data_IF_563036641615
#
_entry.id   IF_563036641615
#
_cell.length_a   1.000
_cell.length_b   1.000
_cell.length_c   1.000
_cell.angle_alpha   90.00
_cell.angle_beta   90.00
_cell.angle_gamma   90.00
#
_symmetry.space_group_name_H-M   'P 1'
#
loop_
_entity.id
_entity.type
_entity.pdbx_description
1 polymer ?
#
# COMPACT_ATOMS: atom_id res chain seq x y z
N UNK A 1 -9.93 -25.30 14.08
CA UNK A 1 -9.08 -25.89 13.17
C UNK A 1 -7.48 -24.51 12.53
N UNK A 2 -6.93 -25.45 13.36
CA UNK A 2 -5.25 -24.18 12.70
C UNK A 2 -4.78 -24.33 11.76
N UNK A 3 -5.34 -23.07 10.96
CA UNK A 3 -5.23 -23.45 9.75
C UNK A 3 -2.67 -22.87 9.65
N UNK A 4 -3.15 -24.21 9.17
CA UNK A 4 -1.17 -25.09 8.90
C UNK A 4 -1.12 -24.31 7.74
N UNK A 5 0.20 -23.71 7.33
CA UNK A 5 0.46 -22.92 5.82
C UNK A 5 0.83 -24.30 4.61
N UNK A 6 0.34 -24.07 3.69
CA UNK A 6 1.06 -25.17 2.73
C UNK A 6 2.86 -24.60 2.64
N UNK A 7 3.92 -24.81 2.45
CA UNK A 7 5.33 -25.40 2.42
C UNK A 7 5.63 -24.14 1.95
N UNK A 8 6.47 -23.11 1.77
CA UNK A 8 6.90 -22.19 1.34
C UNK A 8 6.21 -20.58 1.18
N UNK A 9 6.51 -20.27 2.30
CA UNK A 9 5.09 -19.27 2.97
C UNK A 9 6.02 -18.00 3.29
N UNK A 10 6.98 -17.78 2.83
CA UNK A 10 7.77 -16.54 3.07
C UNK A 10 6.78 -15.19 2.20
N UNK A 11 6.74 -14.26 2.20
CA UNK A 11 6.51 -13.41 1.12
C UNK A 11 7.16 -13.20 -0.26
N UNK A 12 6.55 -13.42 -0.98
CA UNK A 12 7.30 -12.93 -2.46
C UNK A 12 6.32 -12.40 -3.29
N UNK A 13 7.36 -11.53 -3.86
CA UNK A 13 6.65 -10.55 -4.81
C UNK A 13 6.98 -10.91 -6.58
N UNK A 14 5.75 -10.76 -6.73
CA UNK A 14 5.66 -11.01 -8.55
C UNK A 14 4.94 -9.97 -8.94
N UNK A 15 5.88 -9.57 -10.38
CA UNK A 15 6.10 -8.95 -11.25
C UNK A 15 5.83 -8.97 -12.21
N UNK A 16 5.97 -8.73 -13.67
CA UNK A 16 6.13 -8.65 -15.28
C UNK A 16 7.01 -10.21 -15.10
N UNK A 17 8.55 -9.72 -14.27
CA UNK A 17 9.13 -10.99 -14.68
C UNK A 17 9.15 -11.91 -14.44
N UNK A 18 8.09 -12.66 -13.69
CA UNK A 18 8.21 -13.74 -13.10
C UNK A 18 6.28 -14.23 -13.02
N UNK A 19 5.27 -13.30 -13.39
CA UNK A 19 4.04 -13.78 -13.82
C UNK A 19 3.62 -14.99 -14.76
N UNK A 20 4.45 -14.65 -15.47
CA UNK A 20 4.30 -15.87 -16.58
C UNK A 20 4.55 -17.24 -15.52
N UNK A 21 5.14 -17.99 -14.75
CA UNK A 21 5.23 -18.53 -13.89
C UNK A 21 4.43 -19.14 -13.49
N UNK A 22 3.15 -18.12 -13.38
CA UNK A 22 2.01 -18.66 -12.52
C UNK A 22 0.73 -19.46 -13.64
N UNK A 23 0.19 -20.72 -12.92
CA UNK A 23 -0.36 -21.40 -13.80
C UNK A 23 -1.45 -21.08 -14.15
N UNK A 24 -2.13 -20.00 -13.81
CA UNK A 24 -3.70 -19.14 -14.36
C UNK A 24 -3.08 -18.45 -15.49
N UNK A 25 -1.85 -17.72 -15.42
CA UNK A 25 -1.55 -16.75 -16.26
C UNK A 25 -1.71 -17.28 -17.59
N UNK A 26 -1.39 -18.37 -18.32
CA UNK A 26 -1.75 -19.21 -19.19
C UNK A 26 -3.16 -19.49 -19.67
N UNK A 27 -4.15 -19.51 -18.89
CA UNK A 27 -5.35 -19.46 -18.60
C UNK A 27 -5.79 -17.86 -19.42
N UNK A 28 -5.36 -17.34 -19.26
CA UNK A 28 -6.06 -15.17 -19.14
C UNK A 28 -5.77 -14.94 -21.26
N UNK A 29 -6.56 -14.56 -21.57
CA UNK A 29 -6.84 -14.39 -22.57
C UNK A 29 -6.05 -13.24 -23.44
N UNK A 30 -5.18 -13.54 -24.33
CA UNK A 30 -3.77 -12.96 -24.93
C UNK A 30 -3.88 -11.94 -25.13
N UNK A 31 -4.86 -11.27 -25.18
CA UNK A 31 -4.93 -9.59 -25.77
C UNK A 31 -5.12 -9.15 -24.33
N UNK A 32 -5.23 -9.59 -23.04
CA UNK A 32 -5.09 -9.51 -21.80
C UNK A 32 -4.03 -9.24 -21.07
N UNK A 33 -3.45 -10.84 -21.01
CA UNK A 33 -2.01 -10.47 -20.99
C UNK A 33 -0.98 -9.29 -21.82
N UNK A 34 -1.62 -9.45 -22.87
CA UNK A 34 -0.95 -8.15 -23.76
C UNK A 34 -1.14 -6.97 -23.29
N UNK A 35 -1.89 -6.81 -22.72
CA UNK A 35 -2.29 -5.47 -22.21
C UNK A 35 -2.04 -5.02 -20.35
N UNK A 36 -1.32 -6.31 -19.81
CA UNK A 36 -0.99 -6.26 -18.68
C UNK A 36 0.69 -6.21 -18.72
N UNK A 37 1.10 -6.61 -20.23
CA UNK A 37 2.65 -6.32 -20.59
C UNK A 37 3.31 -5.03 -20.59
N UNK A 38 2.30 -4.32 -21.75
CA UNK A 38 2.07 -3.45 -22.12
C UNK A 38 2.15 -2.52 -21.19
N UNK A 39 1.33 -2.45 -20.55
CA UNK A 39 0.72 -1.10 -19.54
C UNK A 39 1.53 -1.35 -18.20
N UNK A 40 2.04 -2.24 -17.81
CA UNK A 40 2.90 -2.57 -17.03
C UNK A 40 4.52 -2.66 -17.24
N UNK A 41 5.00 -1.87 -18.01
CA UNK A 41 6.07 -1.60 -19.13
C UNK A 41 6.59 -0.10 -18.36
N UNK A 42 4.61 0.58 -18.42
CA UNK A 42 4.59 1.78 -17.71
C UNK A 42 4.40 2.22 -16.86
N UNK A 43 3.58 1.68 -16.03
CA UNK A 43 2.58 1.76 -14.70
C UNK A 43 3.45 0.54 -13.82
N UNK A 44 3.52 0.71 -12.35
CA UNK A 44 4.18 -0.23 -11.33
C UNK A 44 3.01 -1.57 -11.14
N UNK A 45 3.95 -2.76 -11.67
CA UNK A 45 2.63 -3.95 -11.54
C UNK A 45 3.31 -4.83 -10.15
N UNK A 46 3.09 -5.49 -9.23
CA UNK A 46 3.70 -6.18 -8.40
C UNK A 46 2.24 -6.79 -7.94
N UNK A 47 2.18 -7.51 -7.34
CA UNK A 47 1.81 -8.70 -6.66
C UNK A 47 1.89 -9.99 -5.80
N UNK A 48 1.29 -10.57 -5.08
CA UNK A 48 1.96 -11.42 -4.28
C UNK A 48 0.77 -13.07 -4.79
N UNK A 49 1.49 -14.44 -4.35
CA UNK A 49 1.31 -15.46 -3.84
C UNK A 49 -0.50 -15.39 -3.30
N UNK A 50 -0.68 -14.81 -2.40
CA UNK A 50 -1.75 -14.55 -1.02
C UNK A 50 -3.07 -14.11 -2.02
N UNK A 51 -2.75 -13.23 -2.81
CA UNK A 51 -3.56 -12.18 -3.68
C UNK A 51 -3.91 -12.62 -4.99
N UNK A 52 -3.26 -13.68 -5.38
CA UNK A 52 -3.72 -14.70 -6.58
C UNK A 52 -4.29 -15.51 -6.53
N UNK A 53 -3.57 -16.75 -5.61
CA UNK A 53 -4.82 -17.93 -4.81
C UNK A 53 -5.93 -17.41 -3.85
N UNK A 54 -5.86 -16.53 -3.35
CA UNK A 54 -7.12 -16.99 -2.43
C UNK A 54 -8.11 -15.40 -2.47
N UNK A 55 -7.84 -14.28 -3.83
CA UNK A 55 -8.62 -12.61 -3.51
C UNK A 55 -8.93 -13.09 -5.66
N UNK A 56 -8.07 -13.76 -6.27
CA UNK A 56 -8.74 -13.37 -7.40
C UNK A 56 -9.42 -14.69 -8.18
N UNK A 57 -10.52 -14.54 -8.61
CA UNK A 57 -11.63 -15.75 -9.37
C UNK A 57 -11.19 -15.58 -10.81
N UNK A 58 -10.24 -16.46 -11.01
CA UNK A 58 -9.39 -16.72 -12.42
C UNK A 58 -10.16 -16.66 -13.45
N UNK A 59 -11.77 -17.54 -13.32
CA UNK A 59 -12.67 -17.35 -14.22
C UNK A 59 -13.19 -16.25 -14.70
N UNK A 60 -13.38 -15.21 -13.86
CA UNK A 60 -14.00 -14.01 -13.99
C UNK A 60 -12.82 -12.56 -14.50
N UNK A 61 -12.01 -13.52 -14.90
CA UNK A 61 -10.70 -12.51 -15.66
C UNK A 61 -10.83 -12.55 -17.26
N UNK A 62 -11.19 -10.58 -17.32
CA UNK A 62 -10.55 -9.61 -16.64
C UNK A 62 -12.00 -8.74 -16.04
N UNK A 63 -12.82 -8.94 -15.64
CA UNK A 63 -13.51 -8.22 -14.94
C UNK A 63 -14.03 -8.93 -13.38
N UNK A 64 -13.00 -9.55 -12.95
CA UNK A 64 -12.81 -9.84 -11.82
C UNK A 64 -12.52 -8.72 -10.79
N UNK A 65 -12.94 -7.98 -10.04
CA UNK A 65 -12.73 -6.82 -9.29
C UNK A 65 -11.36 -6.70 -8.42
N UNK A 66 -10.72 -8.01 -8.16
CA UNK A 66 -9.36 -8.07 -7.31
C UNK A 66 -8.12 -8.29 -8.54
N UNK A 67 -9.11 -8.86 -9.45
CA UNK A 67 -7.99 -8.53 -10.67
C UNK A 67 -7.52 -7.03 -11.71
N UNK A 68 -9.45 -6.61 -11.52
CA UNK A 68 -9.11 -4.77 -11.82
C UNK A 68 -8.24 -4.23 -10.97
N UNK A 69 -8.24 -4.59 -9.89
CA UNK A 69 -7.58 -4.07 -8.52
C UNK A 69 -6.19 -3.86 -8.66
N UNK A 70 -5.53 -4.58 -9.29
CA UNK A 70 -4.26 -5.59 -9.06
C UNK A 70 -3.46 -5.32 -10.32
N UNK A 71 -3.86 -5.75 -11.24
CA UNK A 71 -3.70 -5.62 -13.04
C UNK A 71 -3.55 -4.41 -13.24
N UNK A 72 -2.03 -4.15 -14.13
CA UNK A 72 -2.36 -2.81 -15.05
C UNK A 72 -3.23 -3.33 -15.96
N UNK A 73 -4.86 -2.55 -15.89
CA UNK A 73 -5.49 -2.22 -17.63
C UNK A 73 -5.15 -1.53 -18.43
N UNK A 74 -5.95 -2.38 -19.89
CA UNK A 74 -5.89 -1.79 -21.13
C UNK A 74 -6.15 -0.04 -21.26
N UNK A 75 -6.91 0.38 -20.31
CA UNK A 75 -7.79 1.28 -20.58
C UNK A 75 -6.62 2.69 -19.53
N UNK A 76 -5.53 2.00 -19.07
CA UNK A 76 -4.87 3.25 -18.46
C UNK A 76 -3.91 3.76 -18.87
N UNK A 77 -3.86 3.45 -20.41
CA UNK A 77 -2.83 4.26 -21.31
C UNK A 77 -3.92 4.64 -22.49
N UNK A 78 -3.63 6.08 -23.07
CA UNK A 78 -4.02 6.39 -24.18
C UNK A 78 -3.67 5.30 -25.32
N UNK A 79 -4.61 5.55 -26.67
CA UNK A 79 -4.73 4.28 -27.66
C UNK A 79 -3.19 4.82 -28.52
N UNK A 80 -2.43 5.99 -28.10
CA UNK A 80 -1.65 6.37 -29.29
C UNK A 80 -0.36 5.91 -28.26
N UNK A 81 -0.39 5.76 -26.78
CA UNK A 81 0.79 5.77 -26.01
C UNK A 81 0.96 3.82 -26.41
N UNK A 82 -0.08 3.12 -25.68
CA UNK A 82 -0.57 1.80 -25.79
C UNK A 82 -0.07 1.45 -27.03
N UNK A 83 -0.27 1.82 -28.23
CA UNK A 83 0.34 0.93 -29.62
C UNK A 83 1.79 1.33 -30.07
N UNK A 84 2.40 2.86 -29.07
CA UNK A 84 4.09 2.72 -29.63
C UNK A 84 4.51 1.86 -28.62
N UNK A 85 4.36 1.93 -27.21
CA UNK A 85 4.97 0.78 -26.44
C UNK A 85 4.70 -0.50 -26.75
N UNK A 86 3.73 -0.69 -27.22
CA UNK A 86 3.44 -2.56 -27.87
C UNK A 86 4.39 -2.38 -29.15
N UNK A 87 4.35 -1.31 -29.92
CA UNK A 87 5.54 -1.51 -31.04
C UNK A 87 7.13 -1.70 -30.45
N UNK A 88 7.46 -0.91 -29.66
CA UNK A 88 8.67 -0.92 -29.49
C UNK A 88 9.09 -2.37 -28.42
N UNK A 89 8.24 -2.99 -27.64
CA UNK A 89 8.10 -3.87 -26.99
C UNK A 89 8.09 -5.45 -27.99
N UNK A 90 7.58 -5.43 -29.03
CA UNK A 90 7.34 -6.26 -30.42
C UNK A 90 8.66 -6.18 -31.15
N UNK A 91 9.32 -5.27 -31.28
CA UNK A 91 10.73 -5.01 -32.57
C UNK A 91 11.72 -5.18 -31.61
N UNK A 92 12.00 -5.85 -30.49
CA UNK A 92 13.21 -5.65 -29.44
C UNK A 92 14.64 -4.53 -29.85
N UNK A 93 14.24 -3.34 -30.46
CA UNK A 93 14.67 -2.39 -30.44
C UNK A 93 14.86 -1.64 -29.25
N UNK A 94 16.28 -0.97 -29.26
CA UNK A 94 16.77 -0.17 -28.51
C UNK A 94 16.10 0.15 -26.71
N UNK A 95 16.90 -0.97 -25.98
CA UNK A 95 16.27 -0.30 -24.81
C UNK A 95 16.01 1.62 -24.39
N UNK A 96 16.85 2.45 -24.73
CA UNK A 96 16.73 3.94 -25.52
C UNK A 96 15.60 4.51 -25.25
N UNK A 97 15.07 3.59 -26.66
CA UNK A 97 13.60 4.35 -27.30
C UNK A 97 12.86 3.93 -26.43
N UNK A 98 12.66 2.78 -25.57
CA UNK A 98 11.99 1.74 -25.28
C UNK A 98 11.63 2.89 -23.14
N UNK A 99 13.07 3.32 -23.39
CA UNK A 99 13.10 3.98 -22.17
C UNK A 99 12.79 5.71 -22.03
N UNK A 100 12.95 6.59 -23.31
CA UNK A 100 12.20 8.00 -23.57
C UNK A 100 11.08 7.40 -23.87
N UNK A 101 10.40 6.26 -24.53
CA UNK A 101 8.85 6.37 -24.94
C UNK A 101 8.25 6.20 -23.13
N UNK A 102 8.41 5.45 -22.48
CA UNK A 102 8.14 5.37 -21.06
C UNK A 102 8.17 6.12 -19.98
N UNK A 103 9.23 7.03 -20.28
CA UNK A 103 9.27 8.47 -19.29
C UNK A 103 8.65 9.38 -19.53
N UNK A 104 8.47 9.30 -20.45
CA UNK A 104 7.66 10.37 -21.83
C UNK A 104 6.01 10.19 -21.27
N UNK A 105 5.80 9.23 -21.69
CA UNK A 105 4.01 8.57 -21.02
C UNK A 105 3.58 8.75 -19.69
N UNK A 106 4.75 8.94 -18.86
CA UNK A 106 4.94 8.66 -17.13
C UNK A 106 4.75 10.08 -16.88
N UNK A 107 5.48 10.78 -17.91
CA UNK A 107 5.19 12.73 -17.37
C UNK A 107 3.78 12.78 -17.91
N UNK A 108 3.31 12.56 -18.90
CA UNK A 108 2.06 12.45 -19.50
C UNK A 108 0.93 12.69 -18.31
N UNK A 109 1.10 11.35 -17.49
CA UNK A 109 0.03 10.56 -16.56
C UNK A 109 -0.05 11.00 -15.64
N UNK A 110 0.64 12.85 -15.20
CA UNK A 110 1.06 13.35 -14.14
C UNK A 110 1.57 12.70 -12.68
N UNK A 111 2.75 12.47 -12.84
CA UNK A 111 3.20 11.91 -11.96
C UNK A 111 3.37 12.47 -10.50
N UNK A 112 3.21 13.75 -10.51
CA UNK A 112 2.81 14.63 -9.11
C UNK A 112 1.55 15.42 -8.54
N UNK A 113 0.51 14.87 -9.03
CA UNK A 113 -0.90 15.25 -8.77
C UNK A 113 -0.74 15.74 -6.95
N UNK A 114 -1.33 16.85 -7.18
CA UNK A 114 -1.71 18.18 -6.16
C UNK A 114 -0.64 18.41 -5.29
N UNK A 115 0.47 18.02 -5.93
CA UNK A 115 2.04 19.00 -5.68
C UNK A 115 2.47 18.41 -4.41
N UNK A 116 1.85 16.67 -4.09
CA UNK A 116 2.37 16.04 -2.79
C UNK A 116 3.82 16.30 -2.59
N UNK A 117 4.48 15.99 -3.31
CA UNK A 117 5.88 16.22 -2.85
C UNK A 117 6.72 17.80 -2.42
N UNK A 118 5.99 18.76 -2.31
CA UNK A 118 6.17 19.99 -2.23
C UNK A 118 4.83 21.05 -1.74
N UNK A 119 3.88 20.31 -1.49
CA UNK A 119 3.11 21.43 -1.13
C UNK A 119 2.57 20.22 0.88
N UNK A 120 2.40 21.39 1.51
CA UNK A 120 2.49 20.89 3.28
C UNK A 120 3.38 19.77 3.64
N UNK A 121 5.03 20.21 3.17
CA UNK A 121 6.08 19.88 4.01
C UNK A 121 6.90 20.55 4.48
N UNK A 122 6.87 20.67 5.93
CA UNK A 122 7.54 21.87 6.76
C UNK A 122 8.77 21.96 5.87
N UNK A 123 9.16 23.25 6.56
CA UNK A 123 10.51 23.59 6.04
C UNK A 123 11.39 24.53 7.65
N UNK A 124 12.38 23.63 8.11
CA UNK A 124 13.16 23.78 9.50
C UNK A 124 14.37 24.75 8.97
N UNK A 125 14.57 25.43 9.46
CA UNK A 125 15.87 25.50 9.27
C UNK A 125 16.25 26.03 8.09
N UNK A 126 15.30 26.60 6.87
CA UNK A 126 15.58 26.76 5.54
C UNK A 126 15.52 25.41 4.63
N UNK A 127 15.06 24.52 5.15
CA UNK A 127 15.75 23.29 4.86
C UNK A 127 14.11 22.35 4.64
N UNK A 128 13.31 21.31 3.43
CA UNK A 128 12.44 20.54 3.63
C UNK A 128 12.60 19.74 4.40
N UNK A 129 11.99 19.46 5.33
CA UNK A 129 11.49 17.94 5.52
C UNK A 129 11.48 16.42 5.05
N UNK A 130 12.05 16.25 4.27
CA UNK A 130 11.78 15.02 3.34
C UNK A 130 11.06 13.85 4.08
N UNK A 131 10.13 13.45 3.30
CA UNK A 131 9.37 12.33 3.94
C UNK A 131 8.67 12.92 5.26
N UNK A 132 8.39 14.01 5.28
CA UNK A 132 7.38 14.51 6.28
C UNK A 132 5.72 15.18 5.67
N UNK A 133 4.40 15.25 5.78
CA UNK A 133 3.92 16.48 5.62
C UNK A 133 2.94 16.87 6.42
N UNK A 134 2.76 18.38 6.90
CA UNK A 134 1.61 18.56 7.81
C UNK A 134 0.60 19.76 7.34
N UNK A 135 -0.14 19.08 6.98
CA UNK A 135 -1.56 19.42 6.15
C UNK A 135 -2.55 19.96 7.13
N UNK A 136 -2.71 19.21 8.15
CA UNK A 136 -4.00 19.28 9.10
C UNK A 136 -3.09 20.22 10.64
N UNK A 137 -3.33 21.12 11.43
CA UNK A 137 -3.01 21.23 12.45
C UNK A 137 -2.77 20.21 13.58
N UNK A 138 -3.81 19.36 13.46
CA UNK A 138 -3.35 18.13 15.06
C UNK A 138 -2.53 16.79 14.24
N UNK A 139 -2.73 16.41 12.55
CA UNK A 139 -2.32 15.46 12.13
C UNK A 139 -0.51 15.73 11.21
N UNK A 140 0.25 14.85 11.44
CA UNK A 140 1.86 15.05 10.63
C UNK A 140 1.67 13.79 10.47
N UNK A 141 2.18 13.51 8.51
CA UNK A 141 1.82 12.19 8.09
C UNK A 141 3.83 12.10 8.02
N UNK A 142 3.88 10.56 8.18
CA UNK A 142 5.45 10.04 8.13
C UNK A 142 5.78 9.15 7.13
N UNK A 143 6.64 8.97 6.13
CA UNK A 143 6.85 8.79 5.22
C UNK A 143 8.35 7.69 5.37
N UNK A 144 8.49 6.58 6.23
CA UNK A 144 9.55 6.09 6.47
C UNK A 144 10.08 5.55 5.27
N UNK A 145 11.54 5.70 5.01
CA UNK A 145 11.82 5.18 3.52
C UNK A 145 11.91 3.57 3.39
N UNK A 146 11.83 2.78 4.24
CA UNK A 146 12.61 1.52 4.23
C UNK A 146 10.58 1.20 4.05
N UNK A 147 9.31 1.80 4.36
CA UNK A 147 8.22 1.40 4.10
C UNK A 147 7.53 1.99 2.69
N UNK A 148 8.88 2.00 1.41
CA UNK A 148 8.36 2.86 0.16
C UNK A 148 8.08 1.98 -1.22
N UNK A 149 7.19 1.24 -0.64
CA UNK A 149 6.90 -0.44 -0.93
C UNK A 149 5.42 -0.62 -0.70
N UNK A 150 4.80 -1.64 -1.40
CA UNK A 150 3.76 -2.44 -0.89
C UNK A 150 3.98 -4.13 -1.13
N UNK A 151 2.76 -5.08 -0.11
CA UNK A 151 2.60 -6.39 -0.70
C UNK A 151 2.22 -6.49 -2.12
N UNK A 152 1.46 -5.51 -2.56
CA UNK A 152 0.99 -5.52 -4.08
C UNK A 152 0.49 -4.27 -4.48
N UNK A 153 0.88 -3.69 -5.61
CA UNK A 153 0.16 -2.06 -6.05
C UNK A 153 -1.15 -2.28 -6.67
N UNK A 154 -1.98 -1.33 -5.87
CA UNK A 154 -3.55 -0.71 -6.66
C UNK A 154 -3.06 -0.22 -7.87
N UNK A 155 -3.99 -0.54 -9.16
CA UNK A 155 -4.22 0.22 -10.31
C UNK A 155 -4.62 1.50 -10.18
N UNK A 156 -5.15 2.54 -8.80
CA UNK A 156 -5.53 3.49 -8.64
C UNK A 156 -4.61 4.04 -7.58
N UNK A 157 -3.22 3.93 -7.70
CA UNK A 157 -2.07 4.21 -6.83
C UNK A 157 -1.85 5.63 -7.22
N UNK A 158 -1.79 6.86 -6.51
CA UNK A 158 -1.57 8.13 -6.79
C UNK A 158 -0.15 8.46 -7.14
N UNK A 159 0.32 7.65 -5.91
CA UNK A 159 1.80 7.38 -5.07
C UNK A 159 2.65 6.69 -6.55
N UNK A 160 2.17 5.97 -7.46
CA UNK A 160 2.96 5.19 -8.69
C UNK A 160 4.18 5.73 -8.98
N UNK A 161 4.46 6.93 -9.20
CA UNK A 161 5.53 7.46 -9.58
C UNK A 161 7.08 6.90 -8.95
N UNK A 162 6.64 6.69 -7.76
CA UNK A 162 8.28 6.48 -6.74
C UNK A 162 8.36 5.02 -7.08
N UNK A 163 6.99 4.35 -7.66
CA UNK A 163 7.79 2.47 -7.19
C UNK A 163 8.54 2.35 -8.65
N UNK A 164 8.49 2.97 -10.04
CA UNK A 164 9.03 3.19 -11.27
C UNK A 164 10.25 3.78 -11.20
N UNK A 165 10.85 3.84 -9.95
CA UNK A 165 12.53 5.20 -10.11
C UNK A 165 12.79 6.20 -11.18
N UNK A 166 11.14 7.12 -11.28
CA UNK A 166 11.18 8.24 -11.65
C UNK A 166 12.30 9.17 -10.76
N UNK A 167 13.06 9.52 -11.50
CA UNK A 167 14.34 10.97 -10.73
C UNK A 167 13.37 12.24 -10.12
N UNK A 168 13.84 12.39 -8.67
CA UNK A 168 12.92 13.25 -8.69
C UNK A 168 11.72 13.17 -7.66
N UNK A 169 11.20 11.93 -8.15
CA UNK A 169 9.64 11.30 -7.16
C UNK A 169 9.98 10.77 -6.44
N UNK A 170 11.07 10.76 -5.53
CA UNK A 170 11.07 9.85 -4.26
C UNK A 170 10.70 10.70 -3.07
N UNK A 171 9.78 10.57 -2.21
CA UNK A 171 9.66 11.60 -0.83
C UNK A 171 9.52 10.73 0.32
N UNK A 172 10.70 10.29 1.36
CA UNK A 172 10.50 9.55 1.98
C UNK A 172 12.01 10.18 3.39
N UNK A 173 11.87 9.80 4.13
CA UNK A 173 12.11 9.96 5.61
C UNK A 173 13.43 8.95 5.98
N UNK A 174 14.30 8.95 6.04
CA UNK A 174 15.46 8.23 6.25
C UNK A 174 15.23 7.95 8.05
N UNK A 175 15.22 8.68 9.04
CA UNK A 175 15.74 8.89 10.05
C UNK A 175 14.31 9.30 10.92
N UNK A 176 14.14 9.10 12.22
CA UNK A 176 13.09 9.80 12.80
C UNK A 176 13.35 11.05 13.62
N UNK A 177 14.64 11.65 13.63
CA UNK A 177 15.38 12.34 14.62
C UNK A 177 14.57 13.85 14.41
N UNK A 178 14.76 13.87 12.78
CA UNK A 178 14.01 15.54 12.54
C UNK A 178 12.29 15.36 12.86
N UNK A 179 11.66 14.59 12.75
CA UNK A 179 10.54 14.42 13.04
C UNK A 179 9.90 14.42 14.30
N UNK A 180 10.67 13.67 15.39
CA UNK A 180 11.20 14.39 16.88
C UNK A 180 11.33 15.38 17.34
N UNK A 181 12.47 16.32 16.98
CA UNK A 181 12.54 17.75 17.11
C UNK A 181 11.52 18.52 16.48
N UNK A 182 10.83 18.25 15.40
CA UNK A 182 9.46 18.79 14.87
C UNK A 182 8.31 18.75 15.86
N UNK A 183 8.26 17.67 16.01
CA UNK A 183 7.05 17.04 17.07
C UNK A 183 7.13 17.85 18.34
N UNK A 184 8.22 18.29 18.76
CA UNK A 184 9.00 18.69 20.41
C UNK A 184 8.16 20.15 20.24
N UNK A 185 8.67 20.93 19.09
CA UNK A 185 8.28 22.41 18.91
C UNK A 185 6.99 22.41 18.13
N UNK A 186 6.39 21.73 17.96
CA UNK A 186 4.98 21.73 17.45
C UNK A 186 3.66 20.75 17.77
N UNK A 187 4.03 21.03 19.52
CA UNK A 187 2.62 21.14 20.51
C UNK A 187 1.01 20.46 20.44
N UNK A 188 0.67 21.31 19.04
CA UNK A 188 -0.69 21.38 18.56
C UNK A 188 -0.86 19.81 17.78
N UNK A 189 0.44 19.48 17.22
CA UNK A 189 0.19 17.69 16.97
C UNK A 189 -0.38 16.81 18.03
N UNK A 190 -1.34 16.17 17.88
CA UNK A 190 -1.74 15.05 18.55
C UNK A 190 -1.77 13.71 18.09
N UNK A 191 -1.39 13.60 16.27
CA UNK A 191 -2.00 12.37 15.99
C UNK A 191 -0.67 12.03 14.26
N UNK A 192 0.23 11.14 14.54
CA UNK A 192 1.09 10.53 13.68
C UNK A 192 0.51 9.86 12.85
N UNK A 193 0.53 9.95 11.48
CA UNK A 193 0.11 9.26 10.51
C UNK A 193 1.48 8.45 10.31
N UNK A 194 2.02 7.25 10.25
CA UNK A 194 2.67 6.66 9.32
C UNK A 194 2.30 5.77 7.85
N UNK A 195 2.97 6.24 7.20
CA UNK A 195 2.44 5.73 5.77
C UNK A 195 3.38 6.14 4.55
N UNK A 196 3.23 5.64 3.33
CA UNK A 196 3.92 5.35 2.28
C UNK A 196 3.55 4.79 1.05
N UNK A 197 4.95 3.78 0.82
CA UNK A 197 4.29 2.30 -0.06
C UNK A 197 2.99 1.78 1.16
N UNK A 198 3.85 1.01 1.88
CA UNK A 198 2.65 0.37 2.75
C UNK A 198 4.05 0.28 3.93
N UNK A 199 3.42 0.95 5.79
CA UNK A 199 4.73 0.25 6.65
C UNK A 199 5.03 -1.12 7.10
N UNK A 200 3.59 -1.62 7.12
CA UNK A 200 3.44 -2.78 7.16
C UNK A 200 4.31 -4.01 6.40
N UNK A 201 4.90 -3.26 5.42
CA UNK A 201 6.42 -4.23 4.93
C UNK A 201 7.53 -4.49 5.51
N UNK A 202 7.88 -3.77 6.48
CA UNK A 202 8.76 -3.71 7.30
C UNK A 202 8.83 -4.55 7.98
N UNK A 203 10.15 -5.06 8.53
CA UNK A 203 10.41 -5.96 9.56
C UNK A 203 9.69 -4.98 10.85
N UNK A 204 9.63 -5.94 11.76
CA UNK A 204 8.67 -5.06 12.84
C UNK A 204 10.36 -4.38 13.75
N UNK A 205 11.62 -5.12 13.54
CA UNK A 205 12.31 -4.37 14.29
C UNK A 205 12.88 -3.19 13.70
N UNK A 206 12.85 -3.12 12.33
CA UNK A 206 12.93 -1.53 11.87
C UNK A 206 11.89 -0.54 11.28
N UNK A 207 10.38 -1.27 11.78
CA UNK A 207 9.17 -0.48 11.93
C UNK A 207 9.46 0.11 13.27
N UNK A 208 9.97 -0.36 14.59
CA UNK A 208 10.36 -0.14 15.34
C UNK A 208 11.61 1.28 16.14
N UNK A 209 12.32 1.19 14.92
CA UNK A 209 12.99 2.33 15.23
C UNK A 209 12.34 3.54 15.15
N UNK A 210 11.37 3.51 13.80
CA UNK A 210 10.70 4.31 13.89
C UNK A 210 9.74 5.20 14.31
N UNK A 211 9.18 4.16 15.33
CA UNK A 211 7.97 4.23 16.47
C UNK A 211 8.67 4.55 18.02
N UNK A 212 9.61 3.60 18.44
CA UNK A 212 10.05 4.09 19.82
C UNK A 212 10.22 5.62 20.17
N UNK A 213 11.37 6.27 19.31
CA UNK A 213 11.27 7.40 19.36
C UNK A 213 9.86 8.41 19.99
N UNK A 214 8.85 8.35 19.00
CA UNK A 214 7.64 8.94 19.27
C UNK A 214 7.11 8.69 20.87
N UNK A 215 7.54 7.47 21.27
CA UNK A 215 6.92 6.78 22.90
C UNK A 215 7.64 7.98 23.88
N UNK A 216 8.76 9.05 23.51
CA UNK A 216 9.19 9.72 24.63
C UNK A 216 8.58 10.37 25.47
N UNK A 217 8.73 10.32 26.58
CA UNK A 217 7.86 11.54 27.80
C UNK A 217 8.14 12.60 27.13
N UNK A 218 9.08 13.54 26.15
CA UNK A 218 8.99 14.76 25.56
C UNK A 218 7.76 15.15 24.73
N UNK A 219 7.30 14.08 23.86
CA UNK A 219 6.24 13.76 23.12
C UNK A 219 4.74 13.28 24.07
N UNK A 220 4.60 13.46 24.96
CA UNK A 220 3.30 13.15 25.67
C UNK A 220 2.10 13.73 25.02
N UNK A 221 1.81 14.82 24.16
CA UNK A 221 1.04 15.54 23.32
C UNK A 221 0.89 14.86 22.68
N UNK A 222 1.52 13.65 22.10
CA UNK A 222 1.31 13.10 20.87
C UNK A 222 -0.06 11.76 21.85
N UNK A 223 -0.89 11.66 20.98
CA UNK A 223 -1.97 10.90 21.54
C UNK A 223 -2.29 9.82 20.52
N UNK A 224 -2.41 9.76 19.28
CA UNK A 224 -2.43 8.78 18.10
C UNK A 224 -1.26 8.66 17.56
N UNK A 225 -1.24 7.19 17.43
CA UNK A 225 -0.37 6.61 16.00
C UNK A 225 -0.72 5.93 15.09
N UNK A 226 -1.02 6.15 13.71
CA UNK A 226 -1.64 5.48 12.92
C UNK A 226 -0.50 4.90 11.67
N UNK A 227 -1.28 3.72 11.51
CA UNK A 227 -0.80 3.25 10.24
C UNK A 227 -1.39 2.98 9.21
N UNK A 228 -1.10 3.52 7.84
CA UNK A 228 -1.91 3.42 6.95
C UNK A 228 -1.20 2.35 6.38
N UNK A 229 -1.87 1.39 6.04
CA UNK A 229 -1.73 -0.37 5.63
C UNK A 229 -2.72 -0.65 4.92
N UNK A 230 -2.40 -1.46 3.76
CA UNK A 230 -3.41 -2.59 2.72
C UNK A 230 -3.14 -4.02 3.09
N UNK A 231 -1.74 -4.48 4.15
CA UNK A 231 -1.26 -4.99 4.48
C UNK A 231 -2.63 -6.45 4.92
N UNK A 232 -3.40 -5.79 5.86
CA UNK A 232 -4.57 -6.37 6.21
C UNK A 232 -5.61 -7.03 5.40
N UNK A 233 -5.12 -6.39 3.70
CA UNK A 233 -6.06 -7.09 3.08
C UNK A 233 -5.34 -7.98 1.51
N UNK A 234 -4.07 -7.42 1.84
CA UNK A 234 -3.25 -8.31 0.67
C UNK A 234 -2.24 -9.12 1.25
N UNK A 235 -1.54 -9.06 2.21
CA UNK A 235 -0.33 -9.83 3.03
C UNK A 235 -1.46 -9.95 4.93
N UNK A 236 -2.22 -10.66 4.98
CA UNK A 236 -2.27 -10.98 6.53
C UNK A 236 -1.71 -11.93 7.28
N UNK A 237 -0.73 -12.46 6.17
CA UNK A 237 0.41 -13.03 7.18
C UNK A 237 1.19 -12.37 7.94
N UNK A 238 1.21 -11.37 7.46
CA UNK A 238 2.25 -10.13 8.19
C UNK A 238 1.69 -10.07 9.92
N UNK A 239 0.56 -10.07 10.34
CA UNK A 239 -0.38 -10.35 11.47
C UNK A 239 -0.36 -11.71 11.77
N UNK A 240 0.29 -12.53 11.42
CA UNK A 240 -0.32 -13.96 11.69
C UNK A 240 0.42 -14.96 11.84
N UNK A 241 1.60 -15.68 10.70
CA UNK A 241 2.42 -16.25 10.11
C UNK A 241 3.77 -16.09 9.78
N UNK A 242 3.98 -14.47 9.71
CA UNK A 242 5.32 -13.93 9.39
C UNK A 242 5.82 -14.24 10.53
N UNK A 243 7.29 -14.52 10.50
CA UNK A 243 8.04 -14.84 11.76
C UNK A 243 8.25 -13.84 12.74
N UNK A 244 8.16 -12.55 12.28
CA UNK A 244 8.20 -11.31 13.38
C UNK A 244 6.10 -11.03 13.46
N UNK A 245 5.71 -11.57 13.08
CA UNK A 245 4.22 -11.08 13.29
C UNK A 245 4.06 -10.82 14.65
N UNK A 246 4.32 -11.70 15.84
CA UNK A 246 4.15 -11.60 17.13
C UNK A 246 4.96 -10.05 17.85
N UNK A 247 6.54 -10.17 16.80
CA UNK A 247 6.67 -8.79 17.56
C UNK A 247 5.97 -7.38 17.15
N UNK A 248 5.41 -7.27 15.60
CA UNK A 248 4.82 -6.74 14.95
C UNK A 248 3.30 -5.93 15.94
N UNK A 249 2.93 -7.15 16.77
CA UNK A 249 1.93 -7.16 17.61
C UNK A 249 2.19 -6.55 18.39
N UNK A 250 3.23 -6.79 19.35
CA UNK A 250 3.64 -6.41 20.83
C UNK A 250 4.33 -4.92 20.53
N UNK A 251 4.47 -4.41 19.26
CA UNK A 251 4.93 -3.51 19.21
C UNK A 251 3.52 -2.14 19.36
N UNK A 252 2.18 -2.72 18.95
CA UNK A 252 1.09 -2.23 19.04
C UNK A 252 0.87 -2.36 20.59
N UNK A 253 1.30 -3.15 21.06
CA UNK A 253 0.64 -3.08 22.45
C UNK A 253 1.55 -2.12 23.51
N UNK A 254 3.15 -2.14 23.30
CA UNK A 254 3.92 -1.34 23.83
C UNK A 254 3.14 0.31 23.50
N UNK A 255 2.78 0.58 22.10
CA UNK A 255 2.13 1.67 21.87
C UNK A 255 1.20 2.07 23.24
N UNK A 256 0.20 1.03 23.07
CA UNK A 256 -0.75 1.52 24.24
C UNK A 256 -0.73 1.32 25.45
N UNK A 257 0.51 0.36 25.89
CA UNK A 257 0.73 0.57 27.42
C UNK A 257 1.71 2.04 27.65
N UNK A 258 2.40 2.57 26.94
CA UNK A 258 2.98 4.13 26.72
C UNK A 258 1.40 5.20 26.72
N UNK A 259 0.23 5.02 26.66
CA UNK A 259 -0.65 5.65 26.65
C UNK A 259 -0.95 6.57 25.48
N UNK A 260 -0.89 5.58 24.38
CA UNK A 260 -0.97 6.44 23.14
C UNK A 260 -2.25 5.36 22.23
N UNK A 261 -2.84 5.81 21.71
CA UNK A 261 -4.00 5.19 21.03
C UNK A 261 -3.38 4.49 19.76
N UNK A 262 -3.55 3.19 19.30
CA UNK A 262 -3.30 2.63 18.01
C UNK A 262 -4.33 2.52 16.89
N UNK A 263 -4.28 3.28 15.94
CA UNK A 263 -5.08 3.04 14.89
C UNK A 263 -4.44 2.32 13.33
N UNK A 264 -5.32 1.06 13.09
CA UNK A 264 -4.68 1.01 11.30
C UNK A 264 -5.81 1.18 10.56
N UNK A 265 -5.24 2.30 10.24
CA UNK A 265 -5.77 2.68 9.04
C UNK A 265 -6.14 1.99 7.75
N UNK A 266 -7.11 0.77 7.69
CA UNK A 266 -6.93 -0.14 6.69
C UNK A 266 -7.72 -0.19 5.11
N UNK A 267 -6.82 -0.37 4.12
CA UNK A 267 -7.43 -0.18 3.13
C UNK A 267 -8.44 -1.33 2.50
N UNK A 268 -8.98 -1.42 2.90
CA UNK A 268 -10.56 -2.84 1.71
C UNK A 268 -10.83 -1.84 0.70
N UNK A 269 -11.07 -2.61 -0.32
CA UNK A 269 -11.42 -2.35 -1.53
C UNK A 269 -12.53 -2.70 -1.92
N UNK A 270 -12.86 -4.48 -1.69
CA UNK A 270 -13.94 -5.29 -1.76
C UNK A 270 -13.57 -6.20 -1.00
N UNK A 271 -15.87 -6.43 -0.27
CA UNK A 271 -16.15 -8.02 0.24
C UNK A 271 -14.80 -8.54 0.73
N UNK A 272 -14.55 -9.32 -0.37
CA UNK A 272 -13.41 -10.70 -0.46
C UNK A 272 -12.45 -10.53 -0.24
N UNK A 273 -11.71 -9.26 0.79
CA UNK A 273 -10.98 -9.28 0.71
C UNK A 273 -10.67 -9.62 2.48
N UNK A 274 -11.88 -9.56 2.86
CA UNK A 274 -12.46 -9.99 4.55
C UNK A 274 -12.90 -11.70 4.47
N UNK A 275 -12.86 -12.43 3.36
CA UNK A 275 -13.81 -13.56 3.18
C UNK A 275 -12.34 -14.78 3.91
N UNK A 276 -11.27 -14.31 3.42
CA UNK A 276 -10.56 -15.29 4.04
C UNK A 276 -9.87 -15.47 5.18
N UNK A 277 -9.94 -16.90 6.01
CA UNK A 277 -10.32 -17.06 7.21
C UNK A 277 -8.42 -16.50 7.65
N UNK A 278 -7.61 -16.45 7.34
CA UNK A 278 -6.21 -15.91 6.97
C UNK A 278 -6.51 -14.42 7.54
N UNK A 279 -7.20 -13.66 7.15
CA UNK A 279 -7.50 -12.35 7.00
C UNK A 279 -8.20 -11.89 8.10
N UNK A 280 -9.42 -13.24 8.43
CA UNK A 280 -10.44 -12.90 9.69
C UNK A 280 -8.98 -12.60 11.39
N UNK A 281 -8.01 -14.10 10.73
CA UNK A 281 -7.53 -14.02 12.06
C UNK A 281 -6.54 -12.98 12.15
N UNK A 282 -5.91 -12.56 11.42
CA UNK A 282 -5.06 -10.75 11.38
C UNK A 282 -5.81 -9.84 12.05
N UNK A 283 -7.40 -9.84 11.41
CA UNK A 283 -8.41 -8.43 12.22
C UNK A 283 -8.50 -8.83 13.80
N UNK A 284 -8.60 -10.55 14.03
CA UNK A 284 -8.66 -10.82 15.22
C UNK A 284 -7.55 -10.39 16.73
N UNK A 285 -6.25 -10.75 16.06
CA UNK A 285 -4.88 -10.77 16.53
C UNK A 285 -4.51 -8.95 16.26
N UNK A 286 -4.90 -8.35 15.95
CA UNK A 286 -4.69 -6.93 15.37
C UNK A 286 -5.40 -6.20 16.75
N UNK A 287 -6.92 -6.67 16.80
CA UNK A 287 -7.73 -6.39 17.99
C UNK A 287 -7.71 -6.44 19.26
N UNK A 288 -6.92 -7.90 19.33
CA UNK A 288 -6.72 -8.47 20.74
C UNK A 288 -5.28 -7.13 21.31
N UNK A 289 -4.88 -6.82 20.54
CA UNK A 289 -3.64 -5.84 21.28
C UNK A 289 -4.39 -4.49 22.00
N UNK A 290 -5.75 -4.10 21.59
CA UNK A 290 -6.26 -2.88 21.32
C UNK A 290 -6.26 -2.20 20.60
N UNK A 291 -5.59 -1.90 19.59
CA UNK A 291 -5.59 -1.24 18.49
C UNK A 291 -6.66 -1.10 17.40
N UNK A 292 -7.18 -0.35 16.97
CA UNK A 292 -8.65 -0.22 16.34
C UNK A 292 -8.00 -0.44 14.63
N UNK A 293 -9.49 -1.00 13.85
CA UNK A 293 -8.64 -0.80 12.75
C UNK A 293 -10.06 0.17 12.19
N UNK A 294 -9.66 1.33 11.45
CA UNK A 294 -10.46 2.07 10.64
C UNK A 294 -10.50 1.60 9.05
N UNK A 295 -11.79 1.53 8.80
CA UNK A 295 -11.72 0.72 7.12
C UNK A 295 -11.68 2.46 5.87
N UNK A 296 -11.14 1.98 4.82
CA UNK A 296 -10.78 3.08 4.33
C UNK A 296 -10.79 2.81 2.92
N UNK A 297 -11.08 3.14 2.33
CA UNK A 297 -11.27 3.08 0.43
C UNK A 297 -11.58 4.49 -0.13
N UNK A 298 -10.73 4.63 -1.57
CA UNK A 298 -11.50 5.37 -2.91
C UNK A 298 -12.62 4.92 -3.30
N UNK A 299 -13.49 5.40 -3.97
CA UNK A 299 -14.32 4.57 -5.32
C UNK A 299 -13.54 4.43 -6.52
N UNK A 300 -13.46 2.97 -7.03
CA UNK A 300 -12.79 2.41 -7.80
C UNK A 300 -13.58 1.77 -9.33
N UNK A 301 -13.85 2.42 -10.25
CA UNK A 301 -14.47 1.59 -11.07
C UNK A 301 -14.00 0.56 -11.44
N UNK A 302 -15.24 -0.24 -11.80
CA UNK A 302 -15.27 -1.68 -11.87
C UNK A 302 -14.89 -2.88 -10.59
N UNK A 303 -14.58 -2.03 -9.59
CA UNK A 303 -13.76 -2.92 -8.36
C UNK A 303 -15.28 -2.21 -6.93
N UNK A 304 -15.20 -1.09 -6.97
CA UNK A 304 -16.17 -1.41 -5.99
C UNK A 304 -17.18 0.07 -6.30
N UNK A 305 -17.64 0.55 -7.38
CA UNK A 305 -18.32 1.21 -8.03
C UNK A 305 -20.10 0.99 -7.89
N UNK A 306 -20.32 -0.02 -7.11
CA UNK A 306 -21.90 -0.03 -6.80
C UNK A 306 -22.25 -0.38 -5.66
N UNK A 307 -23.25 0.32 -4.88
CA UNK A 307 -23.40 0.44 -3.61
C UNK A 307 -23.84 -0.90 -2.56
N UNK A 308 -24.23 -2.52 -3.46
CA UNK A 308 -24.08 -3.60 -2.54
C UNK A 308 -22.87 -4.09 -2.84
N UNK A 309 -21.76 -3.42 -3.33
CA UNK A 309 -20.63 -4.08 -3.02
C UNK A 309 -20.12 -3.39 -1.69
N UNK A 310 -20.37 -2.01 -1.37
CA UNK A 310 -19.82 -1.28 -0.03
C UNK A 310 -20.71 -1.43 1.18
N UNK A 311 -22.14 -1.57 0.76
CA UNK A 311 -22.74 -2.27 1.80
C UNK A 311 -22.72 -3.60 2.85
N UNK A 312 -22.04 -4.65 1.47
CA UNK A 312 -21.32 -6.01 1.85
C UNK A 312 -20.35 -5.79 2.34
N UNK A 313 -19.00 -5.04 1.92
CA UNK A 313 -17.80 -4.59 2.79
C UNK A 313 -17.73 -4.04 3.99
N UNK A 314 -18.52 -3.01 4.24
CA UNK A 314 -18.80 -2.62 5.37
C UNK A 314 -19.55 -3.24 6.74
N UNK A 315 -21.03 -3.91 5.95
CA UNK A 315 -21.55 -5.19 6.79
C UNK A 315 -20.35 -6.50 7.65
N UNK A 316 -19.42 -6.76 6.55
CA UNK A 316 -18.67 -7.81 6.74
C UNK A 316 -17.51 -7.25 7.94
N UNK A 317 -17.06 -6.09 7.39
CA UNK A 317 -16.32 -5.65 8.47
C UNK A 317 -16.74 -4.90 9.73
N UNK A 318 -17.50 -4.75 9.80
CA UNK A 318 -18.13 -4.38 11.49
C UNK A 318 -18.61 -5.47 11.62
N UNK A 319 -18.71 -6.54 11.35
CA UNK A 319 -19.26 -8.19 11.95
C UNK A 319 -17.77 -8.74 12.63
N UNK A 320 -16.30 -8.62 12.21
CA UNK A 320 -15.24 -8.36 12.75
C UNK A 320 -14.84 -7.21 12.76
N UNK A 321 -15.86 -6.56 13.54
CA UNK A 321 -15.25 -5.24 14.54
C UNK A 321 -14.47 -4.36 13.75
N UNK A 322 -14.15 -4.06 12.72
CA UNK A 322 -13.85 -2.67 11.95
C UNK A 322 -14.89 -1.42 12.28
N UNK A 323 -14.00 -0.79 11.82
CA UNK A 323 -14.80 1.27 11.71
C UNK A 323 -15.25 1.42 10.86
N UNK A 324 -16.13 1.79 9.57
CA UNK A 324 -16.67 2.35 8.77
C UNK A 324 -15.65 3.57 8.93
N UNK A 325 -15.19 4.04 7.97
CA UNK A 325 -14.30 5.19 8.04
C UNK A 325 -14.60 6.16 7.14
N UNK A 326 -14.45 6.31 5.75
CA UNK A 326 -14.29 6.73 4.89
C UNK A 326 -14.62 6.09 3.09
#
# INVERSE_FOLDING_TARGET
MTFQPKDGTGFQAIGLHNIAKWPQWESIAPDVREAVEVVGSVLPFRTNRYVLDELIDWSRVPDDPIFQLVFPQRGMLEDSEYREVHSLLRSGDRVEAMTAAVNRIRMDLNPHPAGQLTHNVPIVDGERMEGVQHKYRETVLFFPSQGQTCHAYCTYCFRWAQFVGLEGFTFQAKETDQLVDYLKAHTEVSDVLVTGGDPMIMKSSVLRRYIEPLLSPDLEHIQNIRFGTKAVAYWPQRFVTDTDADDCLRLFEEIGAAGRQVAIMGHYSHPIELEPEIARQAVRRIRDTGAQIRMQAPLIRHVNDDFRVWSSLWQNGVQLGLIPYY
#
